data_IF_773443759654
#
_entry.id   IF_773443759654
#
_cell.length_a   1.000
_cell.length_b   1.000
_cell.length_c   1.000
_cell.angle_alpha   90.00
_cell.angle_beta   90.00
_cell.angle_gamma   90.00
#
_symmetry.space_group_name_H-M   'P 1'
#
loop_
_entity.id
_entity.type
_entity.pdbx_description
1 polymer ?
#
# COMPACT_ATOMS: atom_id res chain seq x y z
N UNK A 1 2.30 -12.45 -14.26
CA UNK A 1 1.66 -12.00 -12.70
C UNK A 1 2.27 -12.34 -11.44
N UNK A 2 2.70 -11.08 -10.58
CA UNK A 2 3.79 -11.18 -9.48
C UNK A 2 2.99 -10.62 -8.74
N UNK A 3 3.17 -11.44 -7.22
CA UNK A 3 1.60 -10.14 -6.22
C UNK A 3 2.58 -10.13 -5.33
N UNK A 4 3.16 -8.61 -4.56
CA UNK A 4 3.93 -9.10 -3.64
C UNK A 4 2.92 -8.29 -2.05
N UNK A 5 2.95 -9.00 -1.03
CA UNK A 5 2.20 -8.72 -0.06
C UNK A 5 3.25 -7.86 0.68
N UNK A 6 3.40 -6.10 1.17
CA UNK A 6 4.06 -5.95 2.39
C UNK A 6 2.88 -5.78 3.01
N UNK A 7 4.01 -6.25 4.35
CA UNK A 7 3.55 -5.78 6.19
C UNK A 7 4.29 -4.63 6.50
N UNK A 8 3.61 -3.16 6.29
CA UNK A 8 4.31 -2.00 6.52
C UNK A 8 4.35 -1.86 7.60
N UNK A 9 4.89 -1.89 8.62
CA UNK A 9 5.35 -1.50 10.34
C UNK A 9 5.95 -0.33 10.51
N UNK A 10 5.83 0.65 10.27
CA UNK A 10 7.01 1.56 10.56
C UNK A 10 8.06 1.99 9.65
N UNK A 11 9.26 1.18 9.21
CA UNK A 11 10.52 1.33 9.22
C UNK A 11 9.86 0.79 7.36
N UNK A 12 9.07 0.50 6.60
CA UNK A 12 8.60 0.09 5.82
C UNK A 12 8.15 1.12 5.01
N UNK A 13 7.79 2.03 5.99
CA UNK A 13 6.82 3.48 5.83
C UNK A 13 7.56 4.45 4.75
N UNK A 14 9.42 4.42 5.08
CA UNK A 14 10.34 5.09 4.69
C UNK A 14 10.73 4.59 3.06
N UNK A 15 9.85 2.98 2.81
CA UNK A 15 10.37 2.96 1.76
C UNK A 15 9.38 3.20 1.01
N UNK A 16 7.91 3.65 1.46
CA UNK A 16 6.85 3.87 -0.01
C UNK A 16 7.05 5.32 0.18
N UNK A 17 7.39 6.51 1.43
CA UNK A 17 7.95 7.75 1.36
C UNK A 17 9.02 8.00 0.63
N UNK A 18 9.70 7.25 0.23
CA UNK A 18 11.23 7.79 -0.85
C UNK A 18 11.35 7.86 -1.92
N UNK A 19 12.05 8.43 -2.53
CA UNK A 19 12.01 9.02 -4.17
C UNK A 19 12.09 8.14 -5.04
N UNK A 20 12.71 6.71 -4.41
CA UNK A 20 12.95 5.55 -5.45
C UNK A 20 11.50 4.96 -5.53
N UNK A 21 10.40 4.88 -4.67
CA UNK A 21 9.37 4.35 -4.60
C UNK A 21 8.62 5.08 -5.42
N UNK A 22 8.96 6.44 -6.40
CA UNK A 22 8.38 7.10 -7.65
C UNK A 22 8.81 6.58 -8.77
N UNK A 23 9.84 5.90 -8.90
CA UNK A 23 10.60 5.37 -10.07
C UNK A 23 10.20 3.89 -10.04
N UNK A 24 9.03 4.05 -11.47
CA UNK A 24 8.73 2.65 -12.09
C UNK A 24 9.95 1.19 -12.53
N UNK A 25 11.25 1.77 -12.26
CA UNK A 25 12.11 0.83 -12.18
C UNK A 25 12.44 0.39 -10.83
N UNK A 26 11.93 1.10 -10.62
CA UNK A 26 12.35 0.60 -8.40
C UNK A 26 11.53 -0.82 -8.15
N UNK A 27 10.43 -0.87 -8.90
CA UNK A 27 9.53 -1.79 -8.81
C UNK A 27 9.55 -3.28 -9.93
N UNK A 28 10.42 -3.83 -9.89
CA UNK A 28 11.02 -4.72 -10.89
C UNK A 28 9.41 -5.97 -10.81
N UNK A 29 8.92 -5.98 -11.95
CA UNK A 29 7.41 -6.99 -12.66
C UNK A 29 6.38 -6.97 -11.33
N UNK A 30 6.76 -6.42 -10.69
CA UNK A 30 5.08 -5.61 -9.35
C UNK A 30 4.20 -5.60 -10.27
N UNK A 31 3.28 -6.40 -10.39
CA UNK A 31 1.75 -5.61 -10.86
C UNK A 31 0.26 -5.73 -9.50
N UNK A 32 0.74 -6.25 -8.61
CA UNK A 32 -0.18 -6.02 -7.35
C UNK A 32 0.59 -6.01 -6.20
N UNK A 33 0.42 -4.43 -5.73
CA UNK A 33 0.79 -4.17 -4.34
C UNK A 33 -0.19 -4.31 -3.26
N UNK A 34 -0.43 -5.00 -1.92
CA UNK A 34 -1.19 -4.33 -0.86
C UNK A 34 -0.34 -4.14 0.51
N UNK A 35 -0.48 -3.30 1.14
CA UNK A 35 0.29 -2.81 2.21
C UNK A 35 -1.01 -2.18 3.59
N UNK A 36 -0.50 -1.99 4.59
CA UNK A 36 -1.14 -1.44 5.64
C UNK A 36 -0.45 0.01 5.35
N UNK A 37 -1.57 0.88 6.34
CA UNK A 37 -0.88 1.89 6.82
C UNK A 37 -2.01 2.05 7.99
N UNK A 38 -0.83 2.03 9.21
CA UNK A 38 -1.75 2.68 10.78
C UNK A 38 -1.45 4.29 11.07
N UNK A 39 -2.70 4.34 11.47
CA UNK A 39 -2.54 5.71 11.80
C UNK A 39 -2.30 6.09 13.14
N UNK A 40 -2.43 4.80 13.90
CA UNK A 40 -1.43 4.80 15.17
C UNK A 40 0.13 5.15 15.45
N UNK A 41 0.17 4.35 14.11
CA UNK A 41 1.99 4.50 14.15
C UNK A 41 2.46 6.04 13.20
N UNK A 42 1.60 5.90 12.03
CA UNK A 42 2.18 7.08 11.39
C UNK A 42 0.70 8.37 11.33
N UNK A 43 0.92 9.08 12.29
CA UNK A 43 -0.64 10.00 12.01
C UNK A 43 -1.03 10.98 11.06
N UNK A 44 0.30 11.04 10.60
CA UNK A 44 0.15 12.30 9.22
C UNK A 44 -0.22 11.89 8.21
N UNK A 45 -1.48 12.58 7.64
CA UNK A 45 -2.45 11.99 6.78
C UNK A 45 -1.31 12.50 5.27
N UNK A 46 -1.04 13.62 5.23
CA UNK A 46 0.03 14.27 4.49
C UNK A 46 1.02 12.84 4.34
N UNK A 47 1.74 12.22 5.17
CA UNK A 47 2.53 10.96 4.51
C UNK A 47 1.69 10.08 4.15
N UNK A 48 0.75 9.85 4.24
CA UNK A 48 -0.24 8.72 3.81
C UNK A 48 -0.70 9.22 2.24
N UNK A 49 -0.66 10.70 2.04
CA UNK A 49 -0.74 10.62 0.38
C UNK A 49 0.26 11.11 0.09
N UNK A 50 1.74 11.14 0.34
CA UNK A 50 3.09 11.41 0.11
C UNK A 50 3.08 10.15 -1.19
N UNK A 51 3.11 8.83 0.13
CA UNK A 51 3.07 7.22 -0.14
C UNK A 51 2.03 6.63 -1.62
N UNK A 52 1.23 7.59 -1.24
CA UNK A 52 0.04 7.34 -2.35
C UNK A 52 0.77 7.71 -3.49
N UNK A 53 1.06 9.31 -3.89
CA UNK A 53 1.70 9.50 -4.40
C UNK A 53 2.82 8.91 -5.40
N UNK A 54 3.35 8.72 -4.45
CA UNK A 54 4.68 8.06 -4.80
C UNK A 54 4.59 7.01 -6.22
N UNK A 55 3.53 5.83 -5.27
CA UNK A 55 3.02 4.67 -6.43
C UNK A 55 2.52 4.93 -7.12
N UNK A 56 1.65 6.56 -7.18
CA UNK A 56 0.82 6.76 -8.92
C UNK A 56 1.69 7.38 -9.76
N UNK A 57 3.21 7.97 -9.24
CA UNK A 57 4.60 8.22 -10.07
C UNK A 57 5.08 7.14 -10.88
N UNK A 58 5.16 5.57 -10.00
CA UNK A 58 5.51 4.69 -10.54
C UNK A 58 4.72 3.97 -11.37
N UNK A 59 3.78 4.28 -11.20
CA UNK A 59 2.46 3.56 -12.36
C UNK A 59 1.23 2.77 -12.24
N UNK A 60 1.53 3.06 -10.87
CA UNK A 60 0.04 2.51 -9.92
C UNK A 60 -0.93 3.19 -10.01
N UNK A 61 -1.89 3.00 -10.73
CA UNK A 61 -2.95 3.40 -11.08
C UNK A 61 -4.08 3.89 -10.05
N UNK A 62 -4.36 4.95 -9.90
CA UNK A 62 -4.88 5.67 -8.73
C UNK A 62 -6.41 5.48 -9.12
N UNK A 63 -7.04 4.78 -10.11
CA UNK A 63 -8.18 4.16 -10.57
C UNK A 63 -8.30 3.20 -9.95
N UNK A 64 -7.26 2.37 -9.71
CA UNK A 64 -7.74 0.63 -9.14
C UNK A 64 -7.02 1.08 -8.20
N UNK A 65 -6.32 1.75 -7.43
CA UNK A 65 -5.53 1.97 -6.32
C UNK A 65 -7.14 2.40 -4.89
N UNK A 66 -7.07 1.29 -4.45
CA UNK A 66 -8.41 1.76 -3.61
C UNK A 66 -8.25 1.40 -1.94
N UNK A 67 -8.89 1.94 -1.12
CA UNK A 67 -8.28 1.36 0.45
C UNK A 67 -9.36 1.38 1.00
N UNK A 68 -9.65 0.72 1.84
CA UNK A 68 -11.07 0.60 2.82
C UNK A 68 -10.40 0.60 4.73
N UNK A 69 -10.92 1.76 5.05
CA UNK A 69 -10.92 1.84 5.99
C UNK A 69 -11.64 1.32 6.94
N UNK A 70 -12.65 0.54 6.87
CA UNK A 70 -13.35 -0.67 7.63
C UNK A 70 -12.94 -2.08 7.50
N UNK A 71 -12.09 -2.11 8.93
CA UNK A 71 -11.97 -2.93 9.11
C UNK A 71 -12.39 -4.31 9.52
N UNK A 72 -11.59 -5.57 8.57
CA UNK A 72 -12.27 -7.00 9.06
C UNK A 72 -12.44 -7.42 7.79
N UNK A 73 -11.02 -8.06 6.83
CA UNK A 73 -10.90 -8.88 6.11
C UNK A 73 -10.38 -10.32 6.50
N UNK A 74 -10.94 -11.16 7.72
CA UNK A 74 -11.17 -12.37 7.53
C UNK A 74 -12.26 -13.39 8.13
N UNK A 75 -12.91 -13.94 7.62
CA UNK A 75 -14.11 -15.14 8.36
C UNK A 75 -13.69 -15.84 9.58
N UNK A 76 -12.57 -16.00 9.94
CA UNK A 76 -12.03 -16.91 10.42
C UNK A 76 -11.16 -16.39 12.37
N UNK A 77 -11.41 -15.15 12.35
CA UNK A 77 -11.24 -14.91 14.19
C UNK A 77 -12.17 -14.27 14.65
N UNK A 78 -13.10 -14.65 15.59
CA UNK A 78 -14.33 -14.23 15.82
C UNK A 78 -14.24 -12.82 16.57
N UNK A 79 -12.92 -12.27 17.45
CA UNK A 79 -12.47 -11.16 18.25
C UNK A 79 -11.22 -10.52 17.25
N UNK A 80 -11.25 -10.40 16.36
CA UNK A 80 -10.23 -9.75 15.47
C UNK A 80 -9.00 -9.73 15.43
N UNK A 81 -8.76 -9.59 14.19
CA UNK A 81 -6.82 -9.42 13.41
C UNK A 81 -7.29 -8.49 12.14
N UNK A 82 -6.24 -7.80 11.85
CA UNK A 82 -5.59 -6.89 10.70
C UNK A 82 -6.50 -6.76 9.66
N UNK A 83 -6.63 -5.78 9.02
CA UNK A 83 -6.17 -4.59 9.62
C UNK A 83 -6.73 -4.16 11.20
N UNK A 84 -6.42 -3.62 11.86
CA UNK A 84 -6.81 -3.17 13.34
C UNK A 84 -7.98 -2.08 12.62
N UNK A 85 -9.27 -1.89 13.60
CA UNK A 85 -10.37 -1.22 13.04
C UNK A 85 -9.75 0.30 13.00
N UNK A 86 -8.43 0.69 13.11
CA UNK A 86 -7.62 2.13 12.57
C UNK A 86 -6.97 2.48 11.76
N UNK A 87 -6.54 1.40 11.42
CA UNK A 87 -5.48 1.11 9.90
C UNK A 87 -6.63 0.92 8.98
N UNK A 88 -5.85 1.19 7.68
CA UNK A 88 -6.25 0.98 6.17
C UNK A 88 -5.40 0.36 5.51
N UNK A 89 -6.13 -0.74 4.98
CA UNK A 89 -5.71 -1.66 3.44
C UNK A 89 -5.46 -1.16 2.73
N UNK A 90 -4.55 -0.79 1.71
CA UNK A 90 -4.32 0.09 0.37
C UNK A 90 -4.46 -1.34 -0.56
N UNK A 91 -4.88 -1.45 -1.50
CA UNK A 91 -4.77 -2.44 -2.75
C UNK A 91 -4.30 -1.33 -4.07
N UNK A 92 -2.99 -1.83 -4.38
CA UNK A 92 -2.60 -0.63 -5.55
C UNK A 92 -2.13 -2.07 -6.75
N UNK A 93 -2.65 -1.28 -7.99
CA UNK A 93 -2.82 -2.20 -8.96
C UNK A 93 -1.91 -1.10 -10.36
N UNK A 94 -0.55 -1.80 -10.91
CA UNK A 94 -0.12 -1.18 -12.41
C UNK A 94 -0.52 -2.31 -13.21
N UNK A 95 -0.20 -1.49 -14.50
CA UNK A 95 -0.41 -2.62 -15.42
C UNK A 95 1.03 -3.48 -15.61
N UNK A 96 1.09 -4.30 -16.27
CA UNK A 96 2.20 -4.92 -16.88
C UNK A 96 2.94 -4.03 -17.85
N UNK A 97 4.02 -3.26 -18.03
CA UNK A 97 5.08 -2.83 -18.70
C UNK A 97 5.50 -4.22 -19.49
N UNK A 98 5.25 -3.95 -20.76
CA UNK A 98 5.59 -5.26 -21.71
C UNK A 98 6.80 -4.20 -22.09
N UNK A 99 7.93 -4.37 -22.21
CA UNK A 99 8.92 -3.79 -23.05
C UNK A 99 9.28 -4.69 -24.08
#
# INVERSE_FOLDING_TARGET
>A
ITFVKMDIEGAELDILRSTEASDPASWLDVTHLVFEWSFTKERSVTQFHLALRNLELAGFNSSDTWYEGKGSWWDTEADVIWPFHKDIVVFAKRDKVTI
#
